data_IF_652351419660
#
_entry.id   IF_652351419660
#
_cell.length_a   1.000
_cell.length_b   1.000
_cell.length_c   1.000
_cell.angle_alpha   90.00
_cell.angle_beta   90.00
_cell.angle_gamma   90.00
#
_symmetry.space_group_name_H-M   'P 1'
#
loop_
_entity.id
_entity.type
_entity.pdbx_description
1 polymer ?
#
# COMPACT_ATOMS: atom_id res chain seq x y z
N UNK A 1 19.31 5.80 -35.72
CA UNK A 1 18.85 4.19 -34.21
C UNK A 1 17.25 4.53 -34.51
N UNK A 2 16.92 3.39 -34.41
CA UNK A 2 15.72 3.13 -33.85
C UNK A 2 15.36 3.56 -32.73
N UNK A 3 14.21 4.45 -31.86
CA UNK A 3 14.12 5.15 -30.56
C UNK A 3 12.84 3.86 -30.79
N UNK A 4 13.20 3.10 -29.32
CA UNK A 4 13.05 1.82 -28.82
C UNK A 4 11.62 2.98 -28.02
N UNK A 5 10.45 2.36 -28.67
CA UNK A 5 8.59 2.26 -28.01
C UNK A 5 8.65 1.70 -26.32
N UNK A 6 8.53 2.94 -25.95
CA UNK A 6 8.47 2.18 -24.37
C UNK A 6 7.13 1.90 -24.23
N UNK A 7 6.01 0.99 -23.79
CA UNK A 7 4.63 0.80 -23.92
C UNK A 7 4.48 0.04 -22.42
N UNK A 8 3.60 0.80 -21.80
CA UNK A 8 2.78 0.49 -20.45
C UNK A 8 1.66 0.22 -20.57
N UNK A 9 1.31 -0.48 -19.55
CA UNK A 9 0.12 -0.59 -19.03
C UNK A 9 -0.15 0.13 -17.98
N UNK A 10 -2.12 0.97 -18.18
CA UNK A 10 -2.47 1.66 -17.31
C UNK A 10 -3.92 0.89 -16.80
N UNK A 11 -3.54 0.42 -15.85
CA UNK A 11 -4.95 -0.43 -15.03
C UNK A 11 -5.34 0.48 -13.81
N UNK A 12 -6.62 0.98 -14.41
CA UNK A 12 -6.97 2.12 -14.23
C UNK A 12 -8.99 2.16 -14.45
N UNK A 13 -9.23 1.89 -13.57
CA UNK A 13 -10.94 1.75 -13.80
C UNK A 13 -12.06 2.53 -13.96
N UNK A 14 -11.58 3.90 -13.98
CA UNK A 14 -12.42 5.22 -14.21
C UNK A 14 -11.66 5.02 -15.80
N UNK A 15 -12.00 4.51 -16.96
CA UNK A 15 -11.54 4.89 -18.53
C UNK A 15 -11.93 6.04 -19.12
N UNK A 16 -12.32 7.24 -17.89
CA UNK A 16 -12.08 8.45 -18.82
C UNK A 16 -11.22 9.44 -18.37
N UNK A 17 -10.40 8.64 -16.90
CA UNK A 17 -9.39 9.24 -16.42
C UNK A 17 -8.09 8.62 -17.18
N UNK A 18 -8.29 7.60 -17.71
CA UNK A 18 -6.94 6.69 -18.94
C UNK A 18 -6.57 7.53 -19.96
N UNK A 19 -7.95 7.56 -20.45
CA UNK A 19 -7.98 7.85 -21.88
C UNK A 19 -7.64 9.37 -21.69
N UNK A 20 -7.63 9.97 -20.92
CA UNK A 20 -6.79 11.62 -20.68
C UNK A 20 -5.38 11.63 -20.55
N UNK A 21 -5.38 11.10 -19.37
CA UNK A 21 -3.90 10.90 -19.06
C UNK A 21 -2.86 10.24 -20.53
N UNK A 22 -3.17 9.05 -21.38
CA UNK A 22 -2.90 8.69 -22.75
C UNK A 22 -3.19 9.51 -23.25
N UNK A 23 -3.54 10.44 -23.85
CA UNK A 23 -4.10 11.66 -24.64
C UNK A 23 -2.56 12.43 -24.92
N UNK A 24 -3.10 12.81 -22.96
CA UNK A 24 -1.75 13.90 -22.33
C UNK A 24 -0.44 13.96 -22.51
N UNK A 25 0.05 12.15 -22.34
CA UNK A 25 1.25 11.93 -22.04
C UNK A 25 1.97 11.29 -23.01
N UNK A 26 1.02 10.30 -24.09
CA UNK A 26 1.68 9.74 -24.70
C UNK A 26 2.63 9.94 -25.64
N UNK A 27 3.64 9.90 -26.50
CA UNK A 27 4.68 10.27 -27.74
C UNK A 27 4.37 9.23 -28.60
N UNK A 28 3.72 9.58 -29.67
CA UNK A 28 4.03 8.20 -31.08
C UNK A 28 5.02 7.58 -31.01
N UNK A 29 5.50 6.29 -31.38
CA UNK A 29 6.41 5.94 -31.36
C UNK A 29 7.60 5.92 -30.23
N UNK A 30 7.17 6.82 -29.05
CA UNK A 30 8.38 7.05 -28.05
C UNK A 30 7.66 6.13 -26.43
N UNK A 31 6.30 6.58 -26.35
CA UNK A 31 6.11 6.43 -25.04
C UNK A 31 4.33 6.09 -24.95
N UNK A 32 3.87 4.76 -25.26
CA UNK A 32 2.51 4.53 -25.54
C UNK A 32 1.86 3.90 -24.52
N UNK A 33 0.51 3.67 -24.46
CA UNK A 33 -0.21 2.77 -23.31
C UNK A 33 -1.38 1.78 -23.75
N UNK A 34 -1.08 0.50 -23.22
CA UNK A 34 -2.20 -0.12 -23.17
C UNK A 34 -2.92 -0.08 -22.00
N UNK A 35 -4.68 0.44 -22.08
CA UNK A 35 -5.64 0.66 -21.18
C UNK A 35 -5.99 -0.82 -20.68
N UNK A 36 -6.28 -0.90 -19.27
CA UNK A 36 -6.94 -2.16 -18.64
C UNK A 36 -7.84 -1.21 -17.70
N UNK A 37 -8.98 -1.42 -17.91
CA UNK A 37 -10.44 -1.07 -16.87
C UNK A 37 -10.30 -2.04 -15.76
N UNK A 38 -10.12 -3.52 -16.02
CA UNK A 38 -11.29 -4.25 -14.83
C UNK A 38 -9.21 -5.46 -14.93
N UNK A 39 -9.08 -5.57 -13.63
CA UNK A 39 -8.05 -6.72 -13.61
C UNK A 39 -8.20 -8.04 -14.25
N UNK A 40 -9.06 -8.33 -14.50
CA UNK A 40 -9.72 -10.17 -14.92
C UNK A 40 -9.16 -10.11 -16.36
N UNK A 41 -8.60 -8.87 -17.23
CA UNK A 41 -8.51 -9.06 -18.30
C UNK A 41 -7.04 -9.17 -18.52
N UNK A 42 -6.23 -8.96 -17.42
CA UNK A 42 -4.71 -9.53 -17.14
C UNK A 42 -4.43 -10.71 -17.62
N UNK A 43 -5.96 -11.58 -17.03
CA UNK A 43 -5.89 -13.15 -17.04
C UNK A 43 -5.78 -13.90 -18.49
N UNK A 44 -5.69 -13.22 -19.17
CA UNK A 44 -5.89 -13.83 -20.90
C UNK A 44 -4.67 -13.07 -21.15
N UNK A 45 -3.66 -12.63 -20.51
CA UNK A 45 -2.44 -12.36 -21.23
C UNK A 45 -1.49 -13.25 -20.71
N UNK A 46 -0.90 -14.05 -21.76
CA UNK A 46 0.18 -14.91 -21.02
C UNK A 46 1.38 -14.14 -20.50
N UNK A 47 2.11 -14.74 -19.98
CA UNK A 47 3.56 -14.64 -19.19
C UNK A 47 4.57 -13.81 -20.49
N UNK A 48 4.21 -14.34 -21.46
CA UNK A 48 4.98 -13.62 -22.66
C UNK A 48 4.81 -12.30 -23.25
N UNK A 49 3.49 -12.07 -23.65
CA UNK A 49 2.56 -10.93 -23.76
C UNK A 49 3.03 -9.96 -22.68
N UNK A 50 2.37 -10.26 -21.26
CA UNK A 50 2.90 -9.51 -19.92
C UNK A 50 4.48 -8.59 -20.06
N UNK A 51 5.34 -9.66 -20.85
CA UNK A 51 6.60 -9.04 -20.53
C UNK A 51 7.19 -8.37 -21.78
N UNK A 52 6.33 -8.10 -22.94
CA UNK A 52 6.33 -7.16 -23.68
C UNK A 52 6.10 -5.49 -23.26
N UNK A 53 5.78 -5.71 -21.80
CA UNK A 53 5.79 -3.86 -21.76
C UNK A 53 6.91 -3.56 -20.70
N UNK A 54 7.17 -2.50 -20.82
CA UNK A 54 8.19 -1.93 -20.42
C UNK A 54 7.81 -1.78 -18.71
N UNK A 55 6.19 -1.32 -18.15
CA UNK A 55 5.79 -0.99 -16.74
C UNK A 55 4.71 -1.04 -16.88
N UNK A 56 4.11 -1.17 -15.83
CA UNK A 56 2.59 -0.66 -15.60
C UNK A 56 2.09 0.49 -14.45
N UNK A 57 1.56 1.28 -14.57
CA UNK A 57 0.96 2.06 -14.13
C UNK A 57 -0.66 1.89 -13.82
N UNK A 58 -0.47 1.38 -12.31
CA UNK A 58 -1.94 0.78 -11.20
C UNK A 58 -2.18 1.81 -10.76
N UNK A 59 -3.70 2.27 -10.79
CA UNK A 59 -4.57 2.64 -9.45
C UNK A 59 -4.97 1.63 -8.44
N UNK A 60 -4.93 2.16 -7.05
CA UNK A 60 -5.10 1.37 -6.16
C UNK A 60 -6.39 1.02 -5.59
N UNK A 61 -7.71 1.56 -6.23
CA UNK A 61 -8.65 1.90 -5.75
C UNK A 61 -9.52 1.39 -7.55
N UNK A 62 -9.73 0.27 -7.47
CA UNK A 62 -10.24 -0.49 -8.18
C UNK A 62 -11.24 -1.45 -7.81
N UNK A 63 -12.77 -0.53 -8.27
CA UNK A 63 -14.21 -0.80 -8.62
C UNK A 63 -14.61 -2.62 -9.33
N UNK A 64 -13.65 -3.55 -8.60
CA UNK A 64 -13.81 -4.98 -9.29
C UNK A 64 -15.58 -5.51 -9.19
N UNK A 65 -15.82 -6.25 -10.21
CA UNK A 65 -17.19 -6.55 -9.85
C UNK A 65 -17.13 -7.79 -8.58
N UNK A 66 -18.23 -7.74 -8.22
CA UNK A 66 -18.93 -8.68 -6.63
C UNK A 66 -20.07 -9.86 -7.80
N UNK A 67 -20.07 -9.70 -8.74
CA UNK A 67 -21.10 -10.56 -9.50
C UNK A 67 -20.38 -11.84 -9.74
N UNK A 68 -21.61 -12.32 -9.69
CA UNK A 68 -21.19 -14.35 -9.13
C UNK A 68 -20.31 -15.17 -10.92
N UNK A 69 -20.62 -13.95 -11.80
CA UNK A 69 -20.19 -13.97 -13.65
C UNK A 69 -18.71 -13.62 -13.35
N UNK A 70 -18.40 -12.86 -12.53
CA UNK A 70 -17.32 -11.87 -12.70
C UNK A 70 -15.74 -13.33 -12.17
N UNK A 71 -14.89 -13.39 -12.99
CA UNK A 71 -13.71 -14.35 -12.66
C UNK A 71 -12.36 -13.70 -12.51
N UNK A 72 -12.42 -13.22 -11.31
CA UNK A 72 -11.63 -12.75 -10.76
C UNK A 72 -9.83 -12.83 -10.86
N UNK A 73 -9.20 -12.29 -11.58
CA UNK A 73 -7.88 -12.17 -11.35
C UNK A 73 -7.18 -13.05 -10.25
N UNK A 74 -6.44 -13.81 -10.24
CA UNK A 74 -5.98 -14.58 -8.81
C UNK A 74 -4.39 -14.70 -8.78
N UNK A 75 -3.84 -14.50 -7.39
CA UNK A 75 -2.68 -14.68 -7.60
C UNK A 75 -2.50 -16.32 -6.63
N UNK A 76 -1.60 -16.94 -6.69
CA UNK A 76 -1.21 -18.09 -6.47
C UNK A 76 0.46 -18.64 -6.26
N UNK A 77 0.60 -18.98 -4.95
CA UNK A 77 1.99 -19.16 -4.71
C UNK A 77 1.99 -20.44 -3.37
N UNK A 78 1.90 -21.65 -3.81
CA UNK A 78 1.92 -22.77 -2.45
C UNK A 78 2.72 -22.58 -1.45
N UNK A 79 3.99 -22.30 -1.33
CA UNK A 79 5.07 -21.74 -0.41
C UNK A 79 4.82 -20.32 0.25
N UNK A 80 3.43 -19.54 -0.02
CA UNK A 80 3.47 -18.39 0.21
C UNK A 80 2.00 -18.74 1.12
N UNK A 81 0.44 -19.03 0.18
CA UNK A 81 -0.01 -18.76 0.97
C UNK A 81 -1.09 -20.15 0.53
N UNK A 82 -1.74 -20.18 1.51
CA UNK A 82 -3.13 -21.82 1.60
C UNK A 82 -4.06 -21.83 0.37
N UNK A 83 -4.16 -21.19 -0.61
CA UNK A 83 -4.76 -20.97 -1.40
C UNK A 83 -4.87 -19.72 -2.73
N UNK A 84 -5.75 -19.84 -4.06
CA UNK A 84 -5.55 -18.37 -4.48
C UNK A 84 -6.19 -17.49 -3.98
N UNK A 85 -5.55 -16.32 -4.39
CA UNK A 85 -6.07 -15.28 -3.78
C UNK A 85 -6.21 -13.92 -4.39
N UNK A 86 -7.77 -13.90 -4.43
CA UNK A 86 -8.26 -12.83 -5.29
C UNK A 86 -8.13 -11.52 -5.96
N UNK A 87 -7.49 -10.93 -6.60
CA UNK A 87 -6.95 -9.28 -6.55
C UNK A 87 -8.77 -8.78 -6.94
N UNK A 88 -8.50 -7.49 -5.79
CA UNK A 88 -9.52 -6.94 -5.39
C UNK A 88 -9.28 -4.96 -5.44
N UNK A 89 -7.50 -5.00 -5.80
CA UNK A 89 -7.05 -3.35 -5.05
C UNK A 89 -6.24 -3.13 -5.96
N UNK A 90 -5.23 -2.33 -6.66
CA UNK A 90 -3.79 -2.51 -7.03
C UNK A 90 -2.77 -2.77 -6.45
N UNK A 91 -2.63 -3.32 -5.54
CA UNK A 91 -1.86 -4.10 -4.31
C UNK A 91 -1.65 -5.42 -5.03
N UNK A 92 -2.76 -6.34 -5.18
CA UNK A 92 -3.00 -7.01 -5.85
C UNK A 92 -2.63 -7.51 -7.45
N UNK A 93 -3.13 -6.27 -7.72
CA UNK A 93 -2.41 -6.26 -9.47
C UNK A 93 -0.62 -6.59 -9.38
N UNK A 94 -0.09 -5.16 -8.70
CA UNK A 94 1.23 -5.50 -8.84
C UNK A 94 1.98 -6.35 -8.16
N UNK A 95 1.65 -6.97 -7.32
CA UNK A 95 1.79 -8.51 -6.83
C UNK A 95 1.96 -9.76 -8.00
N UNK A 96 0.71 -9.44 -8.80
CA UNK A 96 0.61 -10.32 -9.69
C UNK A 96 1.64 -10.22 -10.01
N UNK A 97 1.61 -8.59 -11.49
CA UNK A 97 2.78 -8.81 -12.00
C UNK A 97 3.92 -9.09 -11.78
N UNK A 98 4.40 -9.01 -10.28
CA UNK A 98 5.89 -8.57 -9.52
C UNK A 98 6.05 -10.14 -9.83
N UNK A 99 5.16 -11.37 -9.72
CA UNK A 99 5.92 -12.24 -9.30
C UNK A 99 5.72 -13.06 -11.14
N UNK A 100 5.16 -12.62 -12.34
CA UNK A 100 4.89 -13.15 -13.52
C UNK A 100 6.48 -12.18 -14.14
N UNK A 101 5.99 -11.28 -14.40
CA UNK A 101 7.04 -10.50 -15.03
C UNK A 101 8.20 -9.38 -13.92
N UNK A 102 8.68 -10.16 -13.23
CA UNK A 102 10.04 -9.60 -11.75
C UNK A 102 11.04 -8.50 -12.26
N UNK A 103 11.01 -8.40 -13.67
CA UNK A 103 11.86 -6.61 -13.82
C UNK A 103 10.59 -5.59 -15.12
N UNK A 104 9.40 -6.18 -15.19
CA UNK A 104 8.87 -5.15 -15.21
C UNK A 104 8.42 -3.93 -14.08
N UNK A 105 9.14 -2.62 -14.75
CA UNK A 105 8.80 -1.18 -13.78
C UNK A 105 7.30 -1.10 -13.29
N UNK A 106 7.10 -0.86 -12.00
CA UNK A 106 6.09 -0.55 -11.05
C UNK A 106 5.80 0.37 -10.72
N UNK A 107 4.55 1.28 -10.95
CA UNK A 107 4.23 2.54 -10.69
C UNK A 107 2.84 2.32 -10.16
N UNK A 108 2.55 2.91 -8.38
CA UNK A 108 1.71 3.32 -8.30
C UNK A 108 1.26 4.65 -8.44
N UNK A 109 -0.01 4.41 -8.99
CA UNK A 109 -1.03 6.15 -9.40
C UNK A 109 -1.10 6.57 -7.90
N UNK A 110 -0.76 7.73 -7.93
CA UNK A 110 -1.24 9.14 -6.40
C UNK A 110 -2.25 10.26 -7.31
N UNK A 111 -2.75 10.37 -6.82
CA UNK A 111 -3.59 11.52 -6.62
C UNK A 111 -3.25 12.00 -4.95
N UNK A 112 -1.98 13.09 -4.32
CA UNK A 112 -2.10 13.69 -3.67
C UNK A 112 -3.47 14.09 -2.74
N UNK A 113 -4.09 14.40 -3.01
CA UNK A 113 -5.51 14.72 -2.37
C UNK A 113 -6.04 13.76 -1.48
N UNK A 114 -5.75 12.08 -1.74
CA UNK A 114 -6.67 11.27 -0.81
C UNK A 114 -5.98 10.72 -0.18
N UNK A 115 -6.32 11.02 1.17
CA UNK A 115 -5.48 10.18 2.29
C UNK A 115 -4.99 8.74 1.97
N UNK A 116 -6.54 7.98 1.31
CA UNK A 116 -5.74 6.50 1.21
C UNK A 116 -5.02 5.99 0.17
N UNK A 117 -4.72 6.58 -0.74
CA UNK A 117 -3.56 6.42 -1.30
C UNK A 117 -1.86 6.43 -0.64
N UNK A 118 -1.76 7.29 0.26
CA UNK A 118 -0.43 6.87 1.59
C UNK A 118 -0.11 5.66 2.12
N UNK A 119 -0.66 5.03 2.36
CA UNK A 119 -0.54 3.49 2.99
C UNK A 119 -0.29 2.82 1.55
N UNK A 120 -1.00 2.86 0.53
CA UNK A 120 -1.30 1.48 -0.71
C UNK A 120 0.10 1.65 -1.59
N UNK A 121 0.57 3.43 -1.35
CA UNK A 121 2.19 3.52 -2.00
C UNK A 121 3.17 3.60 -1.14
N UNK A 122 3.03 3.57 -0.06
CA UNK A 122 4.17 3.28 1.10
C UNK A 122 4.06 1.74 0.85
N UNK A 123 3.08 0.75 1.12
CA UNK A 123 3.12 -0.68 1.41
C UNK A 123 3.96 -1.06 -0.53
N UNK A 124 3.37 -0.40 -1.60
CA UNK A 124 3.67 -1.05 -3.22
C UNK A 124 5.24 -0.53 -3.26
N UNK A 125 5.58 0.21 -2.57
CA UNK A 125 7.45 0.95 -3.08
C UNK A 125 8.09 0.31 -1.58
N UNK A 126 8.02 0.00 -0.49
CA UNK A 126 8.26 -0.78 0.58
C UNK A 126 8.22 -2.55 0.44
N UNK A 127 7.26 -2.97 0.05
CA UNK A 127 7.14 -4.29 -0.30
C UNK A 127 6.99 -5.20 -1.76
N UNK A 128 6.83 -4.48 -2.67
CA UNK A 128 6.98 -4.33 -4.47
C UNK A 128 7.93 -3.37 -4.93
N UNK A 129 8.67 -2.63 -4.32
CA UNK A 129 9.80 -1.97 -5.31
C UNK A 129 8.51 -1.03 -6.14
N UNK A 130 7.64 -0.67 -6.17
CA UNK A 130 6.91 0.38 -6.84
C UNK A 130 6.86 1.70 -6.50
N UNK A 131 7.30 2.42 -7.69
CA UNK A 131 7.57 3.94 -7.79
C UNK A 131 6.20 4.67 -7.84
N UNK A 132 6.37 5.64 -6.60
CA UNK A 132 5.08 6.65 -6.88
C UNK A 132 5.20 7.92 -8.03
N UNK A 133 3.95 7.59 -9.03
CA UNK A 133 3.36 8.31 -10.32
C UNK A 133 2.95 9.32 -9.56
N UNK A 134 2.84 10.69 -9.50
CA UNK A 134 1.74 11.50 -9.20
C UNK A 134 1.48 12.12 -10.25
N UNK A 135 -0.10 11.58 -11.22
CA UNK A 135 -0.78 12.12 -12.21
C UNK A 135 -1.22 13.62 -11.80
N UNK A 136 -1.28 14.19 -11.10
CA UNK A 136 -1.12 15.90 -10.94
C UNK A 136 0.03 16.40 -11.48
N UNK A 137 0.51 15.68 -11.74
CA UNK A 137 2.18 16.37 -12.58
C UNK A 137 1.96 17.21 -13.56
N UNK A 138 2.53 18.16 -14.33
CA UNK A 138 2.28 18.16 -15.75
C UNK A 138 2.69 16.94 -16.66
N UNK A 139 2.27 17.30 -17.44
CA UNK A 139 2.18 15.92 -19.02
C UNK A 139 3.72 15.64 -19.34
N UNK A 140 4.56 16.65 -19.42
CA UNK A 140 6.11 17.53 -19.58
C UNK A 140 6.84 16.58 -18.49
N UNK A 141 6.39 16.86 -16.89
CA UNK A 141 7.10 15.94 -16.28
C UNK A 141 6.54 14.59 -15.80
N UNK A 142 5.47 14.22 -16.48
CA UNK A 142 4.87 12.85 -16.26
C UNK A 142 6.31 11.94 -17.62
N UNK A 143 6.02 12.38 -18.70
CA UNK A 143 6.88 12.20 -19.77
C UNK A 143 8.49 11.63 -19.36
N UNK A 144 8.72 12.62 -18.56
CA UNK A 144 10.59 12.45 -18.20
C UNK A 144 10.63 11.88 -17.58
N UNK A 145 9.74 11.54 -16.61
CA UNK A 145 9.59 10.13 -14.88
C UNK A 145 9.66 9.11 -16.10
N UNK A 146 9.16 9.17 -17.12
CA UNK A 146 8.15 7.30 -17.62
C UNK A 146 9.11 7.28 -19.05
N UNK A 147 10.17 7.95 -19.17
CA UNK A 147 11.08 7.72 -19.92
C UNK A 147 12.10 8.11 -19.51
N UNK A 148 12.72 8.70 -18.07
CA UNK A 148 14.32 8.48 -17.02
C UNK A 148 14.44 6.79 -17.22
N UNK A 149 15.87 6.22 -17.44
CA UNK A 149 16.20 5.55 -16.47
C UNK A 149 15.95 6.08 -15.03
N UNK A 150 15.84 4.70 -14.21
CA UNK A 150 15.46 4.29 -12.95
C UNK A 150 16.03 5.61 -11.79
N UNK A 151 17.10 6.03 -12.35
CA UNK A 151 18.20 7.38 -11.41
C UNK A 151 17.35 8.65 -11.21
N UNK A 152 17.22 9.31 -12.47
CA UNK A 152 16.46 10.54 -12.69
C UNK A 152 15.20 10.74 -12.03
N UNK A 153 14.41 9.77 -11.81
CA UNK A 153 12.59 10.00 -11.51
C UNK A 153 12.71 10.79 -10.48
N UNK A 154 13.00 10.12 -9.18
CA UNK A 154 13.34 10.91 -7.87
C UNK A 154 13.14 12.71 -7.18
N UNK A 155 13.47 13.10 -8.40
CA UNK A 155 13.82 14.81 -8.44
C UNK A 155 13.00 15.12 -9.19
N UNK A 156 12.12 14.82 -10.05
CA UNK A 156 11.20 15.09 -10.77
C UNK A 156 9.49 15.12 -10.07
N UNK A 157 9.46 14.90 -9.24
CA UNK A 157 8.20 14.54 -8.59
C UNK A 157 8.14 14.91 -6.89
N UNK A 158 7.28 15.54 -6.70
CA UNK A 158 7.29 15.59 -5.09
C UNK A 158 6.79 14.71 -4.32
N UNK A 159 6.16 13.87 -4.73
CA UNK A 159 5.90 12.55 -4.68
C UNK A 159 6.77 11.54 -4.04
N UNK A 160 8.10 11.58 -4.94
CA UNK A 160 9.02 10.51 -4.36
C UNK A 160 9.68 10.99 -2.95
N UNK A 161 9.60 12.55 -2.84
CA UNK A 161 10.83 12.31 -1.66
C UNK A 161 9.57 12.03 -0.41
N UNK A 162 8.33 12.57 -0.23
CA UNK A 162 6.98 12.45 0.17
C UNK A 162 7.32 10.77 0.52
N UNK A 163 7.31 9.62 -0.46
CA UNK A 163 7.60 8.34 -0.27
C UNK A 163 8.79 7.66 0.51
N UNK A 164 9.87 8.38 0.58
CA UNK A 164 11.12 8.24 0.94
C UNK A 164 11.13 8.81 2.35
N UNK A 165 10.71 9.56 2.06
CA UNK A 165 10.48 10.80 4.11
C UNK A 165 9.29 9.59 4.95
N UNK A 166 8.41 8.87 3.70
CA UNK A 166 7.24 8.12 4.87
C UNK A 166 7.42 6.77 4.78
N UNK A 167 8.51 5.84 3.87
CA UNK A 167 9.13 5.02 3.95
C UNK A 167 9.57 4.23 5.22
N UNK A 168 10.42 4.79 5.76
CA UNK A 168 10.87 4.65 7.09
C UNK A 168 9.97 4.40 8.23
N UNK A 169 9.46 5.60 8.56
CA UNK A 169 8.37 5.56 9.38
C UNK A 169 7.05 4.19 8.94
N UNK A 170 6.93 4.22 8.08
CA UNK A 170 6.06 3.13 7.70
C UNK A 170 6.31 1.46 7.76
N UNK A 171 8.05 1.31 7.34
CA UNK A 171 8.15 -0.50 7.88
C UNK A 171 7.93 -0.04 9.30
N UNK A 172 8.60 0.91 10.24
CA UNK A 172 9.04 0.72 11.67
C UNK A 172 7.10 0.51 11.83
N UNK A 173 6.09 1.24 11.60
CA UNK A 173 4.94 0.70 11.65
C UNK A 173 4.25 -0.96 11.12
N UNK A 174 4.73 -0.79 10.35
CA UNK A 174 4.31 -2.05 9.72
C UNK A 174 5.28 -3.71 10.73
N UNK A 175 6.10 -3.19 11.19
CA UNK A 175 7.03 -4.32 12.24
C UNK A 175 7.70 -3.79 13.66
N UNK A 176 6.53 -3.10 13.83
CA UNK A 176 7.02 -2.30 15.65
C UNK A 176 6.47 -3.70 16.57
N UNK A 177 5.40 -4.46 15.90
CA UNK A 177 4.98 -5.73 16.83
C UNK A 177 5.70 -6.90 16.58
N UNK A 178 6.84 -6.96 15.73
CA UNK A 178 7.64 -8.09 15.27
C UNK A 178 8.92 -8.15 16.60
N UNK A 179 8.17 -9.37 17.30
CA UNK A 179 8.84 -9.62 18.32
C UNK A 179 9.34 -11.21 17.31
N UNK A 180 9.74 -11.69 16.94
CA UNK A 180 9.93 -13.16 15.69
C UNK A 180 9.89 -14.32 17.12
N UNK A 181 8.82 -14.38 17.82
CA UNK A 181 8.34 -15.68 18.59
C UNK A 181 7.05 -15.35 18.28
N UNK A 182 5.99 -14.56 18.40
CA UNK A 182 4.86 -14.77 18.77
C UNK A 182 3.74 -13.48 17.76
N UNK A 183 2.79 -14.85 17.37
CA UNK A 183 2.24 -15.19 16.03
C UNK A 183 0.98 -14.12 15.52
N UNK A 184 1.47 -12.59 16.33
CA UNK A 184 0.56 -11.42 15.53
C UNK A 184 2.19 -10.44 15.05
N UNK A 185 1.78 -9.84 13.70
CA UNK A 185 2.24 -9.21 13.20
C UNK A 185 2.01 -7.59 13.37
N UNK A 186 2.35 -5.91 12.97
CA UNK A 186 1.65 -5.19 13.55
C UNK A 186 -0.22 -4.82 13.06
N UNK A 187 0.20 -5.49 11.57
CA UNK A 187 -0.36 -5.02 10.29
C UNK A 187 -2.17 -5.33 11.04
N UNK A 188 -2.08 -6.87 11.75
CA UNK A 188 -2.83 -7.72 12.82
C UNK A 188 -3.71 -6.85 13.51
N UNK A 189 -2.90 -6.55 14.39
CA UNK A 189 -2.75 -5.26 15.34
C UNK A 189 -3.63 -4.19 14.95
N UNK A 190 -2.97 -3.22 14.32
CA UNK A 190 -3.97 -1.89 13.75
C UNK A 190 -5.36 -2.57 13.14
N UNK A 191 -5.29 -3.95 12.66
CA UNK A 191 -6.53 -3.76 12.00
C UNK A 191 -7.78 -4.31 13.11
N UNK A 192 -7.41 -4.95 14.20
CA UNK A 192 -7.39 -5.05 15.70
C UNK A 192 -8.54 -4.44 16.25
N UNK A 193 -7.16 -2.78 16.33
CA UNK A 193 -7.52 -1.97 16.73
C UNK A 193 -8.43 -0.67 16.72
N UNK A 194 -8.67 -0.66 15.24
CA UNK A 194 -9.76 -0.21 14.32
C UNK A 194 -10.91 -0.63 15.17
N UNK A 195 -11.37 -2.32 15.45
CA UNK A 195 -12.60 -2.63 16.01
C UNK A 195 -13.11 -1.85 17.27
N UNK A 196 -12.41 -1.01 18.04
CA UNK A 196 -12.11 -0.86 19.40
C UNK A 196 -12.86 0.59 19.56
N UNK A 197 -13.42 0.70 20.66
CA UNK A 197 -13.98 2.03 20.92
C UNK A 197 -12.68 2.88 21.80
N UNK A 198 -12.60 3.80 21.74
CA UNK A 198 -12.28 5.41 22.25
C UNK A 198 -11.32 4.69 23.50
N UNK A 199 -11.81 5.79 24.42
CA UNK A 199 -10.79 5.46 25.64
C UNK A 199 -10.64 4.30 26.20
N UNK A 200 -11.35 3.16 25.93
CA UNK A 200 -11.46 1.79 26.80
C UNK A 200 -10.70 0.99 25.66
N UNK A 201 -10.25 1.64 23.85
CA UNK A 201 -9.82 0.18 23.53
C UNK A 201 -8.90 -0.78 24.20
N UNK A 202 -7.66 -0.30 25.01
CA UNK A 202 -7.21 -1.32 25.56
C UNK A 202 -7.87 -2.91 26.40
N UNK A 203 -9.05 -2.60 26.80
CA UNK A 203 -9.69 -3.50 26.90
C UNK A 203 -10.40 -4.37 26.16
N UNK A 204 -10.41 -4.12 24.83
CA UNK A 204 -11.03 -3.90 23.79
C UNK A 204 -10.66 -5.44 22.66
N UNK A 205 -8.69 -4.65 22.71
CA UNK A 205 -7.93 -5.02 22.10
C UNK A 205 -7.80 -6.43 22.02
N UNK A 206 -7.39 -7.19 23.50
CA UNK A 206 -7.58 -8.65 23.36
C UNK A 206 -8.60 -9.60 23.07
N UNK A 207 -9.99 -8.75 22.82
CA UNK A 207 -10.84 -9.56 22.55
C UNK A 207 -11.07 -9.64 21.31
N UNK A 208 -10.46 -8.33 20.32
CA UNK A 208 -10.70 -8.11 18.72
C UNK A 208 -9.61 -9.16 18.45
N UNK A 209 -8.34 -9.22 18.86
CA UNK A 209 -7.06 -10.18 18.65
C UNK A 209 -7.81 -11.93 18.33
N UNK A 210 -8.81 -12.20 19.62
CA UNK A 210 -9.05 -13.10 20.09
C UNK A 210 -10.51 -13.69 19.48
N UNK A 211 -11.03 -12.94 18.34
CA UNK A 211 -11.90 -12.56 17.36
C UNK A 211 -11.51 -12.90 16.37
N UNK A 212 -10.72 -11.89 15.58
CA UNK A 212 -10.04 -12.12 14.38
C UNK A 212 -9.47 -13.12 13.86
N UNK A 213 -8.41 -12.84 14.67
CA UNK A 213 -7.16 -13.68 14.22
C UNK A 213 -7.72 -15.45 14.77
N UNK A 214 -8.75 -15.50 16.09
CA UNK A 214 -8.45 -16.87 16.51
C UNK A 214 -7.09 -17.04 17.92
N UNK A 215 -6.59 -16.10 18.58
CA UNK A 215 -5.31 -15.93 18.94
C UNK A 215 -5.53 -15.82 20.55
N UNK A 216 -5.22 -16.16 21.35
CA UNK A 216 -5.18 -16.07 22.48
C UNK A 216 -4.48 -15.26 23.20
N UNK A 217 -4.36 -14.04 23.10
CA UNK A 217 -3.11 -13.16 23.79
C UNK A 217 -3.80 -12.49 24.71
N UNK A 218 -2.62 -12.12 25.81
CA UNK A 218 -3.07 -11.43 26.91
C UNK A 218 -1.94 -9.91 26.85
N UNK A 219 -3.41 -9.11 26.73
CA UNK A 219 -3.02 -7.44 26.51
C UNK A 219 -3.04 -7.09 27.98
N UNK A 220 -2.23 -7.13 28.61
CA UNK A 220 -1.56 -5.75 29.65
C UNK A 220 -1.79 -4.96 29.26
N UNK A 221 -2.59 -3.27 29.25
CA UNK A 221 -2.34 -2.00 30.06
C UNK A 221 -1.06 -1.57 29.63
N UNK A 222 -0.25 -1.89 30.58
CA UNK A 222 0.80 -0.82 30.95
C UNK A 222 1.96 -1.44 30.32
N UNK A 223 2.15 -3.06 30.14
CA UNK A 223 3.17 -3.50 29.27
C UNK A 223 3.02 -3.63 28.37
N UNK A 224 2.28 -3.64 27.80
CA UNK A 224 1.55 -4.33 25.98
C UNK A 224 0.63 -2.71 25.34
N UNK A 225 -0.25 -2.39 25.64
CA UNK A 225 -0.93 -1.92 25.15
C UNK A 225 -0.62 -0.13 24.87
N UNK A 226 -0.53 0.40 26.12
CA UNK A 226 0.16 2.04 26.04
C UNK A 226 1.76 1.76 25.42
N UNK A 227 2.69 0.94 25.32
CA UNK A 227 3.94 0.96 24.94
C UNK A 227 4.04 0.98 23.29
N UNK A 228 2.97 0.36 23.14
CA UNK A 228 2.84 0.00 21.36
C UNK A 228 1.82 1.34 20.91
N UNK A 229 0.99 1.56 21.88
CA UNK A 229 0.56 2.65 21.01
C UNK A 229 1.04 4.12 21.53
N UNK A 230 2.40 3.91 22.17
CA UNK A 230 3.02 5.07 21.83
C UNK A 230 4.02 4.91 20.92
N UNK A 231 4.33 4.09 20.59
CA UNK A 231 4.97 3.76 19.52
C UNK A 231 4.31 3.86 18.01
N UNK A 232 2.89 3.50 18.11
CA UNK A 232 2.39 3.54 16.99
C UNK A 232 2.45 5.04 16.73
N UNK A 233 1.86 6.12 17.32
CA UNK A 233 1.33 7.16 17.25
C UNK A 233 2.96 7.70 16.89
N UNK A 234 3.97 7.63 17.58
CA UNK A 234 5.16 8.53 17.14
C UNK A 234 5.83 8.29 15.79
N UNK A 235 5.54 6.36 15.14
CA UNK A 235 5.82 6.59 13.45
C UNK A 235 4.87 7.00 12.90
N UNK A 236 3.23 7.00 13.28
CA UNK A 236 2.33 7.15 12.87
C UNK A 236 2.43 8.77 12.63
N UNK A 237 3.09 9.25 13.35
CA UNK A 237 3.18 11.14 13.45
C UNK A 237 3.80 11.28 12.65
N UNK A 238 5.34 10.66 12.50
CA UNK A 238 6.28 10.67 11.63
C UNK A 238 5.91 10.49 9.80
N UNK A 239 4.99 9.31 9.96
CA UNK A 239 4.14 9.16 8.76
C UNK A 239 3.44 10.10 7.73
N UNK A 240 2.89 10.73 8.63
CA UNK A 240 1.67 11.42 7.87
C UNK A 240 2.16 13.17 8.15
N UNK A 241 2.80 13.13 8.59
CA UNK A 241 4.08 14.75 8.44
C UNK A 241 4.75 14.36 7.10
N UNK A 242 5.42 13.29 7.19
CA UNK A 242 6.14 13.70 5.49
C UNK A 242 5.24 13.39 4.02
N UNK A 243 3.54 13.42 4.62
CA UNK A 243 2.41 13.56 3.20
C UNK A 243 2.21 14.90 3.34
N UNK A 244 2.61 16.17 4.88
CA UNK A 244 2.51 17.25 4.86
C UNK A 244 1.32 17.33 5.67
N UNK A 245 0.67 16.43 6.66
CA UNK A 245 -0.21 16.13 7.65
C UNK A 245 -0.16 17.42 8.49
N UNK A 246 -0.61 18.39 9.34
CA UNK A 246 -0.77 18.55 10.62
C UNK A 246 -1.07 17.86 11.93
N UNK A 247 0.37 17.60 12.75
CA UNK A 247 0.02 17.04 13.93
C UNK A 247 0.05 17.63 15.56
N UNK A 248 0.09 18.82 14.86
CA UNK A 248 0.27 19.76 16.10
C UNK A 248 -0.63 19.80 17.89
N UNK A 249 -1.72 19.89 17.29
CA UNK A 249 -3.06 18.71 17.84
C UNK A 249 -2.78 16.99 18.75
N UNK A 250 -1.73 16.64 18.08
CA UNK A 250 -1.93 15.48 18.84
C UNK A 250 -1.43 15.16 20.29
N UNK A 251 -1.63 14.35 20.68
CA UNK A 251 -0.79 14.32 22.52
C UNK A 251 0.57 14.25 22.72
N UNK A 252 1.00 14.86 23.41
CA UNK A 252 2.44 15.03 23.82
C UNK A 252 3.04 13.27 24.29
N UNK A 253 3.36 13.05 24.06
CA UNK A 253 4.06 11.45 24.68
C UNK A 253 5.73 11.87 25.31
N UNK A 254 6.34 12.80 25.21
CA UNK A 254 7.19 13.00 26.15
C UNK A 254 7.53 12.87 27.68
N UNK A 255 6.21 12.91 28.20
CA UNK A 255 5.89 12.91 29.62
C UNK A 255 5.49 11.21 30.20
N UNK A 256 5.47 10.55 29.35
CA UNK A 256 4.77 9.13 29.54
C UNK A 256 3.48 8.68 28.81
N UNK A 257 3.14 7.66 28.76
CA UNK A 257 1.56 7.68 28.12
C UNK A 257 1.23 6.66 29.37
N UNK A 258 0.14 7.25 29.57
CA UNK A 258 -0.96 6.54 30.29
C UNK A 258 -2.98 6.82 29.48
N UNK A 259 -3.76 5.94 30.21
CA UNK A 259 -4.88 6.08 29.80
C UNK A 259 -5.65 7.15 29.29
N UNK A 260 -4.73 8.12 30.24
CA UNK A 260 -5.69 9.75 30.26
C UNK A 260 -4.70 10.70 28.58
N UNK A 261 -3.65 10.03 28.46
CA UNK A 261 -3.02 10.67 26.95
C UNK A 261 -3.85 10.33 25.80
N UNK A 262 -4.95 9.20 26.03
CA UNK A 262 -5.84 9.17 24.75
C UNK A 262 -7.08 9.55 25.16
N UNK A 263 -7.76 9.81 26.17
CA UNK A 263 -9.17 10.41 26.71
C UNK A 263 -9.62 11.13 25.79
N UNK A 264 -9.30 12.34 25.25
CA UNK A 264 -10.28 13.10 24.57
C UNK A 264 -10.16 12.81 22.84
N UNK A 265 -8.47 12.57 22.68
CA UNK A 265 -8.43 11.96 21.22
C UNK A 265 -7.52 11.31 20.64
N UNK A 266 -7.41 10.08 20.41
CA UNK A 266 -6.63 8.81 19.85
C UNK A 266 -6.11 8.77 18.29
N UNK A 267 -5.35 9.53 18.17
CA UNK A 267 -4.59 9.55 16.29
C UNK A 267 -4.70 8.71 15.49
N UNK A 268 -4.04 7.74 16.18
CA UNK A 268 -3.87 6.25 15.73
C UNK A 268 -5.10 5.47 15.77
N UNK A 269 -6.11 5.21 16.32
CA UNK A 269 -7.39 5.06 16.37
C UNK A 269 -8.32 5.61 15.11
N UNK A 270 -8.02 7.13 15.34
CA UNK A 270 -9.00 7.78 13.94
C UNK A 270 -8.07 8.02 13.03
N UNK A 271 -6.91 7.56 13.01
CA UNK A 271 -6.29 7.22 11.44
C UNK A 271 -6.75 5.80 10.72
N UNK A 272 -6.83 4.54 11.76
CA UNK A 272 -7.45 3.04 11.28
C UNK A 272 -8.77 3.42 11.07
N UNK A 273 -9.58 4.32 12.19
CA UNK A 273 -11.14 4.21 12.06
C UNK A 273 -11.90 5.07 10.55
N UNK A 274 -10.95 6.04 9.67
CA UNK A 274 -11.00 7.22 9.14
C UNK A 274 -11.94 6.78 8.20
N UNK A 275 -12.05 5.18 7.69
CA UNK A 275 -12.76 4.72 6.77
C UNK A 275 -11.86 4.88 5.15
N UNK A 276 -10.99 5.75 5.50
CA UNK A 276 -10.34 5.98 4.37
C UNK A 276 -9.07 4.95 3.77
N UNK A 277 -8.59 4.13 4.86
CA UNK A 277 -8.07 3.36 4.64
C UNK A 277 -8.74 1.58 4.61
N UNK A 278 -9.55 1.56 4.94
CA UNK A 278 -10.32 0.45 5.35
C UNK A 278 -10.21 -0.76 4.17
N UNK A 279 -10.51 -0.44 2.54
CA UNK A 279 -9.64 -1.17 2.07
C UNK A 279 -8.37 -1.92 2.27
N UNK A 280 -7.45 -0.93 2.62
CA UNK A 280 -5.92 -1.23 2.96
C UNK A 280 -6.07 -2.24 3.97
N UNK A 281 -6.48 -2.81 4.95
CA UNK A 281 -6.35 -3.38 5.99
C UNK A 281 -7.04 -4.71 6.43
N UNK A 282 -8.14 -4.54 4.75
CA UNK A 282 -9.50 -5.69 4.98
C UNK A 282 -8.94 -6.40 3.92
N UNK A 283 -7.97 -6.58 3.05
CA UNK A 283 -8.16 -6.93 1.62
C UNK A 283 -7.04 -7.84 1.27
N UNK A 284 -7.32 -8.86 0.54
CA UNK A 284 -6.44 -10.26 1.20
C UNK A 284 -5.45 -10.12 -0.14
N UNK A 285 -5.36 -9.56 -0.96
CA UNK A 285 -4.01 -9.00 -1.79
C UNK A 285 -3.54 -8.49 -0.90
N UNK A 286 -3.78 -7.53 -0.48
CA UNK A 286 -2.83 -6.15 0.57
C UNK A 286 -2.38 -7.25 1.62
N UNK A 287 -2.64 -7.72 2.17
CA UNK A 287 -2.18 -9.56 2.78
C UNK A 287 -0.92 -10.23 2.07
N UNK A 288 -1.80 -10.24 0.87
CA UNK A 288 -0.77 -11.20 0.36
C UNK A 288 0.14 -10.52 -0.72
N UNK A 289 0.91 -9.37 -0.58
CA UNK A 289 1.86 -8.79 -0.59
C UNK A 289 2.66 -8.47 0.33
N UNK A 290 2.53 -8.01 0.99
CA UNK A 290 2.98 -8.11 3.07
C UNK A 290 3.63 -9.38 2.72
N UNK A 291 3.39 -10.66 2.73
CA UNK A 291 3.78 -12.26 2.70
C UNK A 291 4.41 -12.38 1.75
N UNK A 292 4.33 -11.50 0.49
CA UNK A 292 5.46 -12.18 -0.53
C UNK A 292 6.73 -11.33 -0.20
N UNK A 293 6.83 -10.15 0.45
CA UNK A 293 7.67 -9.19 0.87
C UNK A 293 8.47 -9.89 1.92
N UNK A 294 7.79 -10.09 3.01
CA UNK A 294 8.82 -11.13 4.01
C UNK A 294 9.37 -12.47 3.51
N UNK A 295 8.95 -13.24 2.33
CA UNK A 295 9.28 -14.51 2.35
C UNK A 295 10.27 -14.20 1.16
N UNK A 296 10.45 -12.85 0.92
CA UNK A 296 11.52 -12.30 -0.13
C UNK A 296 12.57 -11.58 0.37
N UNK A 297 12.41 -11.55 1.90
CA UNK A 297 13.60 -11.07 2.70
C UNK A 297 14.45 -12.04 2.40
N UNK A 298 15.64 -11.81 2.05
CA UNK A 298 16.63 -12.33 2.54
C UNK A 298 16.88 -13.15 4.47
N UNK A 299 17.46 -14.42 4.59
CA UNK A 299 17.33 -14.52 5.75
C UNK A 299 18.97 -13.60 6.59
N UNK A 300 18.25 -12.81 7.39
CA UNK A 300 19.56 -11.93 8.24
C UNK A 300 20.09 -13.28 8.66
N UNK A 301 21.57 -13.36 7.91
CA UNK A 301 22.30 -14.32 9.16
C UNK A 301 23.30 -13.71 10.25
#
# INVERSE_FOLDING_TARGET
MRTVTLEYLLIDDQGKRSRVFDRQVSIPGELVFTMVDDPELLRDLSREELAEFDGAIVDFHLNTSSSPAYRPLTITDPGLYDGPVEVRTGMGVMLYLKQHVPHMTLYGMTELTHAHAQLFLAAASVWLGAEPLNVGEPPEILRRVLLAPDGEKAHLQASHRQMRDSAEPFRRLMDSCLNRRHLTETYDWLRCYRLCNGPRAHTQVAGAINRLLGLRIAVDKEKTFFPMMTLWQTDLEAFVRAWGEDTSDWPDLSAGASAKTWADRNPVLDYVRSGAYDAFFNSADVRAALTYHRGSEPEDE
#
